data_IF_377543586537
#
_entry.id   IF_377543586537
#
_cell.length_a   1.000
_cell.length_b   1.000
_cell.length_c   1.000
_cell.angle_alpha   90.00
_cell.angle_beta   90.00
_cell.angle_gamma   90.00
#
_symmetry.space_group_name_H-M   'P 1'
#
loop_
_entity.id
_entity.type
_entity.pdbx_description
1 polymer ?
#
# COMPACT_ATOMS: atom_id res chain seq x y z
N UNK A 1 30.52 26.12 33.87
CA UNK A 1 29.31 25.50 34.52
C UNK A 1 28.63 25.74 32.71
N UNK A 2 28.63 24.62 32.13
CA UNK A 2 27.80 24.41 31.14
C UNK A 2 26.43 24.22 31.30
N UNK A 3 25.82 25.98 29.92
CA UNK A 3 24.42 25.63 29.96
C UNK A 3 23.83 24.65 29.27
N UNK A 4 22.87 24.21 29.69
CA UNK A 4 21.94 23.21 29.23
C UNK A 4 21.45 23.66 27.77
N UNK A 5 22.21 22.67 26.47
CA UNK A 5 21.50 23.27 25.05
C UNK A 5 20.31 22.57 24.78
N UNK A 6 19.17 23.40 25.07
CA UNK A 6 18.25 22.71 24.96
C UNK A 6 17.66 22.73 23.80
N UNK A 7 17.54 21.64 22.42
CA UNK A 7 16.99 21.51 21.28
C UNK A 7 15.39 22.11 21.06
N UNK A 8 14.98 22.07 20.02
CA UNK A 8 13.68 22.53 19.24
C UNK A 8 12.55 21.35 20.16
N UNK A 9 12.50 20.63 19.91
CA UNK A 9 12.18 19.44 20.51
C UNK A 9 12.07 19.60 21.84
N UNK A 10 13.01 19.78 23.09
CA UNK A 10 12.75 20.51 24.44
C UNK A 10 11.98 21.50 25.00
N UNK A 11 12.08 22.24 23.64
CA UNK A 11 10.94 23.65 24.22
C UNK A 11 9.49 23.16 23.56
N UNK A 12 9.71 21.97 22.88
CA UNK A 12 8.24 22.19 22.20
C UNK A 12 7.19 21.09 23.27
N UNK A 13 8.05 20.08 24.03
CA UNK A 13 7.82 19.37 25.24
C UNK A 13 7.46 20.29 26.58
N UNK A 14 8.68 21.20 26.26
CA UNK A 14 8.96 21.93 27.80
C UNK A 14 9.02 20.85 28.95
N UNK A 15 9.87 20.36 29.08
CA UNK A 15 10.71 19.54 29.34
C UNK A 15 12.15 18.59 28.72
N UNK A 16 13.07 18.18 29.92
CA UNK A 16 14.74 18.19 29.52
C UNK A 16 14.23 16.77 29.56
N UNK A 17 14.97 16.00 28.14
CA UNK A 17 14.80 14.86 28.06
C UNK A 17 15.69 14.61 27.93
N UNK A 18 16.45 15.07 27.09
CA UNK A 18 18.02 14.42 26.29
C UNK A 18 19.03 15.02 27.27
N UNK A 19 20.04 14.33 26.83
CA UNK A 19 21.37 14.51 27.34
C UNK A 19 21.80 15.35 26.58
N UNK A 20 22.41 16.90 27.56
CA UNK A 20 22.90 17.43 26.76
C UNK A 20 24.08 17.95 27.31
N UNK A 21 24.84 17.95 26.43
CA UNK A 21 27.04 18.28 26.99
C UNK A 21 27.29 19.10 25.98
N UNK A 22 29.07 19.19 26.12
CA UNK A 22 29.61 19.94 24.97
C UNK A 22 30.18 19.35 23.92
N UNK A 23 30.13 17.92 24.01
CA UNK A 23 30.53 16.96 22.93
C UNK A 23 29.41 16.87 22.03
N UNK A 24 29.99 15.35 21.40
CA UNK A 24 29.04 15.24 20.35
C UNK A 24 28.48 14.21 21.47
N UNK A 25 27.25 14.11 22.11
CA UNK A 25 26.63 13.53 23.19
C UNK A 25 25.49 12.20 22.51
N UNK A 26 25.29 12.45 21.54
CA UNK A 26 24.05 11.82 20.75
C UNK A 26 24.77 11.05 19.56
N UNK A 27 25.39 9.78 19.66
CA UNK A 27 25.91 8.72 18.99
C UNK A 27 24.89 7.96 18.20
N UNK A 28 23.26 7.82 18.65
CA UNK A 28 22.20 7.07 17.68
C UNK A 28 21.00 8.32 17.81
N UNK A 29 20.38 7.27 17.36
CA UNK A 29 19.12 7.61 17.14
C UNK A 29 18.38 7.91 18.37
N UNK A 30 17.24 8.63 18.96
CA UNK A 30 16.43 8.92 20.13
C UNK A 30 15.14 9.14 19.65
N UNK A 31 14.22 8.78 19.92
CA UNK A 31 12.79 8.37 19.67
C UNK A 31 12.46 9.15 21.08
N UNK A 32 11.26 10.14 20.80
CA UNK A 32 10.69 11.15 21.76
C UNK A 32 9.59 11.23 21.78
N UNK A 33 8.44 10.62 22.93
CA UNK A 33 7.24 10.41 22.53
C UNK A 33 6.17 10.88 23.75
N UNK A 34 5.43 10.65 23.53
CA UNK A 34 4.12 10.78 24.75
C UNK A 34 4.22 10.06 25.72
N UNK A 35 3.68 9.55 26.95
CA UNK A 35 3.22 8.36 27.83
C UNK A 35 3.26 8.44 28.84
N UNK A 36 2.23 7.72 29.79
CA UNK A 36 1.89 7.89 31.23
C UNK A 36 2.78 7.77 32.07
N UNK A 37 4.12 7.19 31.53
CA UNK A 37 5.44 7.28 32.85
C UNK A 37 6.34 7.69 32.17
N UNK A 38 7.19 8.47 32.95
CA UNK A 38 8.78 8.40 31.99
C UNK A 38 9.41 6.97 32.29
N UNK A 39 9.92 7.11 31.17
CA UNK A 39 10.51 5.82 31.01
C UNK A 39 11.64 6.25 29.61
N UNK A 40 13.17 5.15 29.69
CA UNK A 40 13.71 4.98 28.41
C UNK A 40 13.71 3.73 28.05
N UNK A 41 13.64 3.48 26.31
CA UNK A 41 13.68 2.35 26.08
C UNK A 41 15.30 2.26 24.80
N UNK A 42 15.49 1.19 25.14
CA UNK A 42 16.83 0.93 24.04
C UNK A 42 16.77 -0.23 23.38
N UNK A 43 17.30 -0.22 22.28
CA UNK A 43 17.28 -1.24 21.03
C UNK A 43 16.18 -1.79 20.58
N UNK A 44 16.32 -2.60 21.16
CA UNK A 44 14.87 -3.54 20.49
C UNK A 44 13.65 -3.63 21.07
N UNK A 45 13.59 -2.67 22.27
CA UNK A 45 12.62 -2.16 22.88
C UNK A 45 11.68 -1.05 22.29
N UNK A 46 12.21 -0.32 21.77
CA UNK A 46 12.11 0.76 20.47
C UNK A 46 11.43 0.61 19.76
N UNK A 47 12.35 -0.78 18.44
CA UNK A 47 11.18 -1.35 17.31
C UNK A 47 10.20 -2.06 18.11
N UNK A 48 10.27 -2.78 18.83
CA UNK A 48 8.78 -3.21 19.43
C UNK A 48 7.79 -2.25 19.65
N UNK A 49 8.10 -1.22 20.16
CA UNK A 49 7.24 0.30 20.32
C UNK A 49 6.62 0.67 19.09
N UNK A 50 7.50 0.42 18.28
CA UNK A 50 7.77 0.88 16.44
C UNK A 50 7.21 0.14 15.54
N UNK A 51 7.03 -0.85 15.32
CA UNK A 51 6.79 -1.71 14.22
C UNK A 51 6.83 -1.41 12.85
N UNK A 52 6.42 -0.24 12.70
CA UNK A 52 6.99 0.50 11.55
C UNK A 52 8.65 0.81 11.01
N UNK A 53 8.79 0.64 12.27
CA UNK A 53 10.45 1.30 12.16
C UNK A 53 11.68 -0.14 12.11
N UNK A 54 10.79 -1.42 12.11
CA UNK A 54 11.70 -2.87 12.01
C UNK A 54 12.55 -2.60 10.74
N UNK A 55 12.11 -2.33 10.11
CA UNK A 55 13.31 -1.97 8.72
C UNK A 55 14.84 -1.20 9.35
N UNK A 56 14.79 -0.49 10.18
CA UNK A 56 16.35 -0.22 10.86
C UNK A 56 17.26 -1.39 11.43
N UNK A 57 16.56 -2.28 11.24
CA UNK A 57 17.52 -3.96 11.49
C UNK A 57 18.57 -4.25 10.73
N UNK A 58 17.72 -3.77 9.36
CA UNK A 58 18.59 -4.15 8.62
C UNK A 58 20.22 -3.66 7.85
N UNK A 59 20.17 -2.16 8.81
CA UNK A 59 21.56 -1.88 9.20
C UNK A 59 21.98 -1.95 10.11
N UNK A 60 23.16 -2.88 9.52
CA UNK A 60 23.70 -3.64 11.01
C UNK A 60 24.73 -2.49 11.88
N UNK A 61 24.31 -2.94 13.15
CA UNK A 61 24.74 -2.45 14.38
C UNK A 61 23.58 -1.08 14.77
N UNK A 62 22.73 -0.77 13.88
CA UNK A 62 21.81 0.42 13.90
C UNK A 62 21.14 -0.10 15.32
N UNK A 63 20.83 -0.51 15.69
CA UNK A 63 19.62 -0.93 16.91
C UNK A 63 20.17 -1.12 18.35
N UNK A 64 21.74 -1.53 18.56
CA UNK A 64 22.34 -0.55 20.06
C UNK A 64 22.43 0.56 19.99
N UNK A 65 22.17 1.66 18.76
CA UNK A 65 22.24 3.04 18.52
C UNK A 65 20.61 3.27 19.20
N UNK A 66 20.03 2.73 19.15
CA UNK A 66 18.55 3.29 19.11
C UNK A 66 18.06 3.44 20.57
N UNK A 67 17.34 4.91 21.25
CA UNK A 67 16.38 4.59 21.78
C UNK A 67 15.54 5.42 22.19
N UNK A 68 14.29 5.28 23.13
CA UNK A 68 13.08 5.64 23.07
C UNK A 68 13.04 6.63 24.85
N UNK A 69 12.99 7.79 24.50
CA UNK A 69 12.88 8.43 25.68
C UNK A 69 11.66 8.65 25.68
N UNK A 70 10.58 7.98 26.98
CA UNK A 70 9.11 8.33 26.58
C UNK A 70 8.67 9.65 27.82
N UNK A 71 8.05 10.62 27.44
CA UNK A 71 7.83 12.14 28.00
C UNK A 71 6.44 11.57 28.98
N UNK A 72 6.35 12.36 29.86
CA UNK A 72 5.10 12.69 30.40
C UNK A 72 4.06 14.36 30.51
N UNK A 73 4.90 14.79 29.93
CA UNK A 73 4.65 16.20 29.21
C UNK A 73 3.21 16.24 28.54
N UNK A 74 2.76 17.19 29.13
CA UNK A 74 0.97 17.43 28.59
C UNK A 74 0.59 18.41 27.61
N UNK A 75 1.88 18.58 27.03
CA UNK A 75 2.08 19.84 25.67
C UNK A 75 0.81 19.23 24.80
N UNK A 76 0.26 20.19 24.05
CA UNK A 76 -0.86 20.27 23.28
C UNK A 76 -0.61 19.55 21.98
N UNK A 77 -1.54 18.45 21.64
CA UNK A 77 -0.44 17.42 20.38
C UNK A 77 0.32 16.69 20.52
N UNK A 78 1.21 16.77 21.67
CA UNK A 78 2.73 16.20 21.63
C UNK A 78 2.25 14.77 21.62
N UNK A 79 0.65 14.35 22.37
CA UNK A 79 0.27 12.57 22.20
C UNK A 79 0.36 12.33 20.75
N UNK A 80 0.16 13.43 19.30
CA UNK A 80 0.20 12.71 18.08
C UNK A 80 1.33 12.68 17.22
N UNK A 81 2.82 13.48 17.99
CA UNK A 81 4.18 13.47 17.45
C UNK A 81 4.83 12.45 18.15
N UNK A 82 5.47 11.80 17.21
CA UNK A 82 7.42 11.38 17.46
C UNK A 82 8.54 12.46 17.25
N UNK A 83 9.61 12.52 18.21
CA UNK A 83 10.30 13.54 17.50
C UNK A 83 11.67 12.83 17.09
N UNK A 84 12.37 12.46 16.36
CA UNK A 84 13.87 11.55 15.91
C UNK A 84 14.68 12.27 16.16
N UNK A 85 15.55 12.25 17.24
CA UNK A 85 16.55 13.10 17.30
C UNK A 85 17.78 12.55 16.69
N UNK A 86 19.14 13.06 15.97
CA UNK A 86 19.99 11.70 15.03
C UNK A 86 20.86 12.29 15.87
N UNK A 87 22.35 11.17 15.35
CA UNK A 87 23.44 11.39 15.59
C UNK A 87 23.59 12.99 15.09
N UNK A 88 24.84 13.23 15.92
CA UNK A 88 25.76 14.31 15.54
C UNK A 88 26.16 14.22 14.25
N UNK A 89 26.46 14.77 13.36
CA UNK A 89 26.84 15.08 12.01
C UNK A 89 28.33 15.59 11.89
N UNK A 90 29.63 15.17 11.68
CA UNK A 90 30.39 15.56 11.96
C UNK A 90 31.79 14.70 10.94
N UNK A 91 32.83 16.30 9.78
CA UNK A 91 33.55 15.99 9.15
C UNK A 91 34.84 15.15 9.64
N UNK A 92 35.50 14.35 9.16
CA UNK A 92 37.21 13.91 9.80
C UNK A 92 36.75 12.30 9.67
N UNK A 93 38.06 11.65 10.51
CA UNK A 93 38.37 10.16 10.37
C UNK A 93 36.84 9.67 11.57
N UNK A 94 35.86 10.23 11.98
CA UNK A 94 35.21 9.65 12.94
C UNK A 94 34.32 8.77 12.20
N UNK A 95 34.65 7.49 12.87
CA UNK A 95 33.79 6.01 12.23
C UNK A 95 32.67 6.00 12.89
N UNK A 96 31.55 6.09 12.39
CA UNK A 96 30.12 5.36 12.99
C UNK A 96 30.23 4.24 13.14
N UNK A 97 29.59 3.30 14.25
CA UNK A 97 29.74 1.93 14.25
C UNK A 97 28.84 1.36 13.21
N UNK A 98 27.50 2.43 12.45
CA UNK A 98 26.95 2.02 11.40
C UNK A 98 26.65 2.42 10.31
N UNK A 99 25.97 2.27 9.57
CA UNK A 99 25.51 3.50 7.87
C UNK A 99 24.80 4.57 8.30
N UNK A 100 25.40 5.44 9.19
CA UNK A 100 24.38 6.65 9.38
C UNK A 100 23.43 7.34 8.22
N UNK A 101 24.54 7.26 7.01
CA UNK A 101 23.86 8.35 6.08
C UNK A 101 22.51 7.53 4.78
N UNK A 102 22.43 5.92 5.57
CA UNK A 102 21.65 5.01 4.50
C UNK A 102 20.11 5.02 5.31
N UNK A 103 20.78 4.85 6.83
CA UNK A 103 19.79 4.96 8.38
C UNK A 103 19.02 6.70 7.76
N UNK A 104 19.32 7.22 8.04
CA UNK A 104 19.17 9.31 7.85
C UNK A 104 17.92 9.13 6.59
N UNK A 105 19.00 8.38 5.35
CA UNK A 105 18.11 8.75 4.28
C UNK A 105 16.54 8.19 4.43
N UNK A 106 17.08 6.83 4.75
CA UNK A 106 15.56 6.01 5.12
C UNK A 106 14.82 6.80 6.27
N UNK A 107 14.85 7.18 7.50
CA UNK A 107 14.24 7.88 8.18
C UNK A 107 13.53 9.05 7.62
N UNK A 108 14.14 9.46 6.79
CA UNK A 108 13.66 10.91 6.31
C UNK A 108 12.82 10.41 5.49
N UNK A 109 12.79 9.70 4.63
CA UNK A 109 11.45 9.22 4.04
C UNK A 109 10.53 8.92 4.79
N UNK A 110 10.49 8.34 5.84
CA UNK A 110 8.89 8.43 6.84
C UNK A 110 8.82 9.48 7.20
N UNK A 111 9.69 10.92 8.02
CA UNK A 111 9.17 11.85 8.49
C UNK A 111 8.01 12.60 7.75
N UNK A 112 7.21 12.94 8.68
CA UNK A 112 6.22 14.25 7.87
C UNK A 112 7.05 15.60 8.04
N UNK A 113 8.05 15.16 8.65
CA UNK A 113 8.67 17.20 9.08
C UNK A 113 10.20 16.83 9.04
N UNK A 114 11.14 17.36 8.30
CA UNK A 114 12.51 17.43 8.63
C UNK A 114 13.00 18.57 8.95
N UNK A 115 13.63 18.75 10.02
CA UNK A 115 14.43 19.61 10.50
C UNK A 115 15.81 20.12 10.97
N UNK A 116 16.55 20.54 9.89
CA UNK A 116 18.09 21.01 9.35
C UNK A 116 18.18 21.70 10.22
N UNK A 117 19.30 21.85 11.47
CA UNK A 117 19.82 23.09 12.13
C UNK A 117 21.41 23.22 12.17
N UNK A 118 21.69 24.30 11.57
CA UNK A 118 23.20 24.76 11.35
C UNK A 118 23.67 25.29 12.64
N UNK A 119 24.66 25.25 13.21
CA UNK A 119 25.22 26.08 14.14
C UNK A 119 26.44 27.10 13.67
N UNK A 120 26.09 28.28 13.79
CA UNK A 120 27.09 29.26 13.04
C UNK A 120 28.15 29.80 14.04
N UNK A 121 28.58 28.56 15.35
CA UNK A 121 29.52 28.45 16.00
C UNK A 121 30.38 27.50 15.46
N UNK A 122 29.70 26.45 15.17
CA UNK A 122 30.51 25.29 14.95
C UNK A 122 30.87 25.02 13.54
N UNK A 123 30.73 23.40 13.17
CA UNK A 123 30.91 23.02 11.94
C UNK A 123 29.47 23.19 10.97
N UNK A 124 29.34 23.94 10.87
CA UNK A 124 28.09 24.72 9.76
C UNK A 124 27.91 24.22 8.27
N UNK A 125 29.27 23.63 7.89
CA UNK A 125 28.93 23.52 6.63
C UNK A 125 29.80 22.28 6.37
N UNK A 126 29.68 21.40 7.45
CA UNK A 126 29.96 20.21 7.59
C UNK A 126 29.51 19.08 6.38
N UNK A 127 30.87 18.58 5.76
CA UNK A 127 30.51 18.13 4.37
C UNK A 127 29.48 16.58 4.14
N UNK A 128 29.75 16.00 5.05
CA UNK A 128 28.83 14.80 5.55
C UNK A 128 27.52 15.99 5.99
N UNK A 129 26.86 16.41 6.14
CA UNK A 129 25.39 17.32 6.64
C UNK A 129 25.16 17.58 5.18
N UNK A 130 25.91 17.88 4.14
CA UNK A 130 25.40 18.63 3.13
C UNK A 130 24.93 17.56 2.17
N UNK A 131 25.53 17.00 2.19
CA UNK A 131 25.69 15.62 0.99
C UNK A 131 24.43 14.65 1.42
N UNK A 132 24.28 14.36 3.04
CA UNK A 132 22.88 14.18 3.81
C UNK A 132 21.69 15.19 3.31
N UNK A 133 21.91 16.38 3.52
CA UNK A 133 20.77 17.23 3.27
C UNK A 133 20.30 17.33 1.04
N UNK A 134 21.52 16.75 0.80
CA UNK A 134 21.09 16.81 -0.87
C UNK A 134 20.61 15.84 -1.13
N UNK A 135 21.03 14.42 -0.72
CA UNK A 135 20.14 13.53 -0.91
C UNK A 135 18.47 12.99 -0.41
N UNK A 136 18.36 13.97 0.82
CA UNK A 136 17.33 13.70 1.33
C UNK A 136 16.23 14.87 0.68
N UNK A 137 16.97 16.00 -0.25
CA UNK A 137 16.20 17.28 -0.76
C UNK A 137 15.78 16.15 -1.67
N UNK A 138 16.08 15.72 -2.54
CA UNK A 138 15.81 14.66 -3.97
C UNK A 138 14.25 14.03 -3.29
N UNK A 139 14.12 13.55 -2.23
CA UNK A 139 13.22 12.50 -2.05
C UNK A 139 12.00 13.64 -1.23
N UNK A 140 12.41 14.04 -0.45
CA UNK A 140 11.49 15.08 0.83
C UNK A 140 11.70 16.53 0.61
N UNK A 141 12.34 16.87 -0.22
CA UNK A 141 12.55 18.51 -0.36
C UNK A 141 11.30 19.19 0.10
N UNK A 142 9.60 19.11 -0.07
CA UNK A 142 8.50 19.46 0.27
C UNK A 142 9.04 19.81 1.97
N UNK A 143 9.52 18.39 2.29
CA UNK A 143 9.60 18.71 3.85
C UNK A 143 10.84 18.80 4.64
N UNK A 144 11.78 19.82 3.97
CA UNK A 144 12.78 19.65 4.54
C UNK A 144 13.00 20.70 5.00
N UNK A 145 13.40 21.40 6.24
CA UNK A 145 13.18 22.74 6.81
C UNK A 145 14.64 23.29 7.13
N UNK A 146 15.09 24.53 7.10
CA UNK A 146 16.47 24.87 7.36
C UNK A 146 16.23 25.89 8.27
N UNK A 147 17.20 25.97 9.54
CA UNK A 147 16.80 27.17 10.98
C UNK A 147 18.61 27.16 11.29
N UNK A 148 18.82 28.25 11.59
CA UNK A 148 19.87 29.07 12.33
C UNK A 148 19.74 28.91 13.78
N UNK A 149 20.44 27.44 14.42
CA UNK A 149 20.31 27.30 15.55
C UNK A 149 21.66 28.10 16.83
N UNK A 150 21.30 28.86 17.89
CA UNK A 150 22.36 29.22 18.75
C UNK A 150 22.34 30.44 18.30
N UNK A 151 21.90 31.25 17.10
CA UNK A 151 21.91 32.51 16.73
C UNK A 151 22.40 33.52 17.75
N UNK A 152 21.68 33.52 19.41
CA UNK A 152 22.11 34.63 19.78
C UNK A 152 23.98 34.73 20.42
N UNK A 153 24.81 33.26 19.97
CA UNK A 153 26.22 32.90 20.08
C UNK A 153 27.10 34.16 19.02
N UNK A 154 25.99 33.98 17.64
CA UNK A 154 27.13 34.58 16.76
C UNK A 154 27.48 35.81 16.50
N UNK A 155 27.57 36.72 17.89
CA UNK A 155 28.11 37.56 17.73
C UNK A 155 26.95 38.65 16.99
N UNK A 156 27.31 39.95 16.41
CA UNK A 156 26.90 40.77 15.90
C UNK A 156 25.82 40.85 14.67
N UNK A 157 24.59 41.40 14.28
CA UNK A 157 23.90 40.94 13.82
C UNK A 157 24.57 40.87 12.46
N UNK A 158 25.39 41.44 11.53
CA UNK A 158 26.97 41.49 10.66
C UNK A 158 27.24 40.45 10.26
N UNK A 159 27.41 39.57 11.37
CA UNK A 159 28.32 38.72 11.87
C UNK A 159 27.19 37.01 11.56
N UNK A 160 26.46 37.03 12.15
CA UNK A 160 25.03 36.08 11.59
C UNK A 160 24.75 36.41 9.92
N UNK A 161 24.38 37.74 9.56
CA UNK A 161 24.20 37.63 7.78
C UNK A 161 25.25 36.78 7.45
N UNK A 162 25.98 37.49 7.67
CA UNK A 162 27.92 36.78 6.86
C UNK A 162 27.35 35.49 6.88
N UNK A 163 27.68 34.56 8.56
CA UNK A 163 27.54 32.84 8.29
C UNK A 163 26.31 32.26 7.53
N UNK A 164 25.08 33.21 7.86
CA UNK A 164 23.93 32.64 7.10
C UNK A 164 23.86 32.62 5.16
N UNK A 165 24.42 34.06 4.62
CA UNK A 165 25.16 33.82 3.40
C UNK A 165 26.35 32.94 3.03
N UNK A 166 26.81 32.81 3.55
CA UNK A 166 27.83 31.58 3.13
C UNK A 166 27.24 30.14 3.17
N UNK A 167 26.24 30.06 4.48
CA UNK A 167 25.65 28.52 4.26
C UNK A 167 24.64 28.47 2.70
N UNK A 168 24.16 29.54 2.94
CA UNK A 168 23.06 29.58 1.92
C UNK A 168 24.00 29.58 0.72
N UNK A 169 25.23 29.95 0.44
CA UNK A 169 25.83 30.16 -0.84
C UNK A 169 26.59 28.30 -1.43
N UNK A 170 26.96 27.64 -0.20
CA UNK A 170 27.01 26.73 -0.14
C UNK A 170 26.45 25.43 -0.74
N UNK A 171 25.29 25.67 -0.43
CA UNK A 171 23.73 24.88 -0.38
C UNK A 171 23.77 25.66 -1.91
N UNK A 172 23.51 26.20 -2.42
CA UNK A 172 23.05 26.75 -3.68
C UNK A 172 23.87 25.98 -4.64
N UNK A 173 25.31 25.83 -4.40
CA UNK A 173 26.35 25.36 -4.96
C UNK A 173 26.28 23.52 -5.55
N UNK A 174 24.82 23.02 -4.54
CA UNK A 174 24.53 22.08 -5.05
C UNK A 174 23.19 21.69 -5.56
N UNK A 175 23.59 20.69 -6.65
CA UNK A 175 22.56 20.83 -8.22
C UNK A 175 21.51 20.61 -7.21
N UNK A 176 21.46 19.55 -6.47
CA UNK A 176 19.88 18.95 -5.72
C UNK A 176 19.74 19.93 -4.92
N UNK A 177 19.88 21.15 -4.55
CA UNK A 177 19.65 22.14 -3.46
C UNK A 177 19.78 23.13 -4.38
N UNK A 178 20.08 23.91 -5.09
CA UNK A 178 19.42 25.07 -6.20
C UNK A 178 18.34 25.75 -6.30
N UNK A 179 17.24 24.75 -6.35
CA UNK A 179 16.08 24.63 -6.49
C UNK A 179 14.85 25.54 -5.07
N UNK A 180 15.57 25.08 -4.13
CA UNK A 180 15.09 25.28 -2.99
C UNK A 180 15.28 26.54 -2.64
N UNK A 181 13.78 27.80 -1.99
CA UNK A 181 14.00 28.70 -1.41
C UNK A 181 14.55 28.44 0.20
N UNK A 182 15.84 29.32 0.25
CA UNK A 182 16.40 29.00 1.40
C UNK A 182 16.20 30.29 1.98
N UNK A 183 14.35 29.81 3.20
CA UNK A 183 14.55 30.52 4.24
C UNK A 183 15.06 30.33 5.33
N UNK A 184 15.91 31.06 6.05
CA UNK A 184 17.07 30.13 7.37
C UNK A 184 16.43 31.22 8.56
N UNK A 185 15.19 31.02 9.26
CA UNK A 185 14.60 31.63 10.54
C UNK A 185 15.89 31.48 11.58
N UNK A 186 15.86 32.18 12.49
CA UNK A 186 16.76 32.40 13.65
C UNK A 186 16.44 31.53 14.86
N UNK A 187 16.60 30.75 15.31
CA UNK A 187 15.88 30.28 16.44
C UNK A 187 17.31 30.44 17.88
N UNK A 188 17.29 30.54 18.92
CA UNK A 188 17.96 30.01 20.12
C UNK A 188 17.04 29.84 21.41
N UNK A 189 17.85 29.53 22.52
CA UNK A 189 16.38 29.08 23.77
C UNK A 189 17.37 30.72 24.63
N UNK A 190 16.21 31.45 24.99
CA UNK A 190 16.46 32.59 25.86
C UNK A 190 17.17 32.07 27.16
N UNK A 191 18.64 32.70 27.46
CA UNK A 191 19.18 32.56 28.74
C UNK A 191 18.80 33.80 29.36
N UNK A 192 18.04 33.72 30.48
CA UNK A 192 17.91 35.19 31.40
C UNK A 192 19.01 35.77 32.15
N UNK A 193 20.91 35.37 32.17
CA UNK A 193 21.69 35.55 32.53
C UNK A 193 22.22 36.19 31.12
N UNK A 194 21.91 36.13 29.82
CA UNK A 194 22.36 36.63 29.07
C UNK A 194 21.19 37.12 27.93
N UNK A 195 20.76 38.20 27.68
CA UNK A 195 19.75 38.83 27.01
C UNK A 195 20.70 38.96 25.31
N UNK A 196 19.63 39.01 24.84
CA UNK A 196 20.39 38.70 22.93
C UNK A 196 19.58 39.82 22.21
N UNK A 197 19.65 40.33 21.49
CA UNK A 197 19.42 41.49 20.40
C UNK A 197 18.82 40.87 19.44
N UNK A 198 18.94 39.47 19.39
CA UNK A 198 18.83 38.48 18.09
C UNK A 198 17.15 38.63 18.11
N UNK A 199 16.71 38.34 16.77
CA UNK A 199 15.17 38.04 16.92
C UNK A 199 15.24 36.44 16.82
N UNK A 200 14.17 36.32 17.43
CA UNK A 200 14.04 34.55 17.95
C UNK A 200 12.57 34.23 17.63
N UNK A 201 12.82 33.07 16.15
CA UNK A 201 11.56 32.68 15.52
C UNK A 201 11.29 31.22 16.30
N UNK A 202 11.49 30.80 16.85
CA UNK A 202 11.48 29.56 17.66
C UNK A 202 9.89 29.23 18.15
N UNK A 203 9.01 30.39 17.72
CA UNK A 203 7.43 29.60 18.14
C UNK A 203 6.97 29.71 17.20
N UNK A 204 7.73 30.23 15.81
CA UNK A 204 7.41 30.09 14.23
C UNK A 204 7.90 28.19 14.08
N UNK A 205 8.61 27.88 14.70
CA UNK A 205 8.84 26.39 14.56
C UNK A 205 8.00 25.33 15.12
N UNK A 206 7.58 25.84 16.50
CA UNK A 206 6.32 25.31 17.12
C UNK A 206 5.13 25.53 16.27
N UNK A 207 4.40 26.18 15.62
CA UNK A 207 3.60 26.39 15.09
C UNK A 207 3.85 25.69 13.41
N UNK A 208 4.93 25.67 12.97
CA UNK A 208 4.88 25.10 11.86
C UNK A 208 4.72 23.44 12.43
N UNK A 209 5.31 22.79 13.45
CA UNK A 209 5.32 21.62 13.80
C UNK A 209 3.70 21.52 13.98
N UNK A 210 2.83 21.97 14.80
CA UNK A 210 1.44 22.05 15.22
C UNK A 210 0.61 21.71 13.99
N UNK A 211 1.14 23.22 12.48
CA UNK A 211 0.49 22.92 11.66
C UNK A 211 0.77 21.35 11.10
N UNK A 212 1.89 20.79 10.85
CA UNK A 212 2.66 20.11 10.54
C UNK A 212 1.38 18.19 11.01
N UNK A 213 1.26 18.69 12.05
CA UNK A 213 0.69 17.30 13.07
C UNK A 213 -0.70 17.36 12.35
N UNK A 214 -1.65 18.31 12.82
CA UNK A 214 -2.61 18.52 11.86
C UNK A 214 -2.66 18.58 10.45
N UNK A 215 -2.49 18.48 9.51
CA UNK A 215 -1.81 18.11 8.52
C UNK A 215 -1.81 16.58 8.36
N UNK A 216 -0.86 16.15 8.85
CA UNK A 216 -0.32 14.81 8.70
C UNK A 216 -2.04 13.92 9.40
N UNK A 217 -1.98 13.77 10.39
CA UNK A 217 -3.51 13.42 11.02
C UNK A 217 -4.63 13.24 9.52
N UNK A 218 -4.64 14.75 9.06
CA UNK A 218 -5.64 14.91 7.86
C UNK A 218 -5.49 13.82 6.97
N UNK A 219 -4.36 14.25 6.54
CA UNK A 219 -4.05 13.46 5.09
C UNK A 219 -3.96 11.78 5.38
N UNK A 220 -4.03 11.22 6.77
CA UNK A 220 -3.90 9.81 6.96
C UNK A 220 -5.36 9.85 7.02
N UNK A 221 -6.26 10.43 7.36
CA UNK A 221 -7.71 9.84 7.92
C UNK A 221 -7.81 10.04 5.97
N UNK A 222 -7.59 10.91 5.48
CA UNK A 222 -8.31 10.76 4.04
C UNK A 222 -7.53 9.82 3.28
N UNK A 223 -6.13 9.26 3.20
CA UNK A 223 -5.50 8.17 2.52
C UNK A 223 -5.96 7.23 2.88
N UNK A 224 -6.61 6.91 4.55
CA UNK A 224 -7.92 5.10 4.93
C UNK A 224 -8.80 5.33 4.19
N UNK A 225 -9.64 6.32 3.65
CA UNK A 225 -10.65 6.68 3.39
C UNK A 225 -10.63 5.94 1.83
N UNK A 226 -9.56 6.37 1.07
CA UNK A 226 -9.49 6.13 -0.16
C UNK A 226 -8.80 4.71 -0.53
N UNK A 227 -8.19 4.23 0.99
CA UNK A 227 -7.82 2.86 0.08
C UNK A 227 -9.00 1.99 1.09
N UNK A 228 -9.96 2.40 1.78
CA UNK A 228 -11.05 1.72 2.01
C UNK A 228 -12.22 1.51 0.79
N UNK A 229 -12.08 3.08 -0.02
CA UNK A 229 -12.64 2.89 -1.27
C UNK A 229 -12.04 2.07 -2.24
N UNK A 230 -10.83 2.25 -2.10
CA UNK A 230 -10.00 0.90 -3.42
C UNK A 230 -10.33 0.05 -3.13
N UNK A 231 -10.00 -0.93 -1.58
CA UNK A 231 -10.37 -2.19 -1.40
C UNK A 231 -11.85 -2.48 -1.81
N UNK A 232 -12.95 -1.63 -1.53
CA UNK A 232 -14.37 -1.87 -1.47
C UNK A 232 -14.71 -2.05 -3.03
N UNK A 233 -13.55 -1.34 -4.09
CA UNK A 233 -13.85 -1.02 -5.66
C UNK A 233 -13.55 -2.36 -6.17
N UNK A 234 -12.30 -2.79 -5.90
CA UNK A 234 -11.81 -4.21 -6.12
C UNK A 234 -12.23 -5.30 -5.70
N UNK A 235 -12.84 -5.61 -4.27
CA UNK A 235 -13.93 -6.53 -4.30
C UNK A 235 -15.19 -6.48 -5.21
N UNK A 236 -15.78 -5.40 -5.48
CA UNK A 236 -17.23 -5.31 -6.38
C UNK A 236 -16.56 -5.83 -7.74
N UNK A 237 -15.02 -5.31 -8.14
CA UNK A 237 -15.11 -5.74 -9.53
C UNK A 237 -14.68 -7.43 -9.90
N UNK A 238 -14.00 -8.07 -8.65
CA UNK A 238 -13.83 -9.03 -8.24
C UNK A 238 -14.97 -9.91 -8.52
N UNK A 239 -16.35 -9.61 -7.85
CA UNK A 239 -17.08 -10.59 -7.38
C UNK A 239 -18.37 -10.14 -8.90
N UNK A 240 -18.27 -9.15 -9.73
CA UNK A 240 -18.48 -8.84 -11.00
C UNK A 240 -18.42 -9.75 -12.03
N UNK A 241 -16.73 -9.99 -12.31
CA UNK A 241 -16.21 -10.39 -12.87
C UNK A 241 -16.51 -12.05 -12.74
N UNK A 242 -16.41 -12.42 -11.33
CA UNK A 242 -16.83 -13.91 -11.29
C UNK A 242 -18.11 -14.10 -11.93
N UNK A 243 -19.20 -13.19 -11.34
CA UNK A 243 -20.81 -13.60 -11.80
C UNK A 243 -20.49 -13.69 -13.47
N UNK A 244 -19.38 -12.76 -14.01
CA UNK A 244 -19.57 -12.77 -15.60
C UNK A 244 -18.43 -14.26 -15.77
N UNK A 245 -17.62 -14.44 -15.62
CA UNK A 245 -16.92 -16.13 -15.85
C UNK A 245 -18.16 -17.13 -15.75
N UNK A 246 -19.18 -17.15 -14.42
CA UNK A 246 -20.04 -18.02 -14.28
C UNK A 246 -21.04 -18.22 -15.02
N UNK A 247 -21.42 -16.79 -15.68
CA UNK A 247 -22.73 -17.04 -17.15
C UNK A 247 -21.74 -17.20 -17.78
N UNK A 248 -20.98 -17.55 -18.21
CA UNK A 248 -19.63 -17.76 -19.45
C UNK A 248 -19.60 -19.05 -19.52
N UNK A 249 -18.99 -19.75 -18.29
CA UNK A 249 -18.96 -21.35 -17.74
C UNK A 249 -20.52 -22.02 -18.08
N UNK A 250 -21.14 -21.06 -17.78
CA UNK A 250 -22.36 -22.38 -17.34
C UNK A 250 -23.36 -21.92 -19.43
N UNK A 251 -22.73 -20.96 -20.03
CA UNK A 251 -23.44 -20.79 -21.33
C UNK A 251 -22.38 -21.71 -22.32
N UNK A 252 -21.30 -22.20 -22.06
CA UNK A 252 -20.02 -22.74 -22.79
C UNK A 252 -20.48 -24.15 -22.18
N UNK A 253 -20.54 -24.74 -21.23
CA UNK A 253 -21.37 -26.27 -20.82
C UNK A 253 -22.87 -26.38 -21.65
N UNK A 254 -23.22 -25.57 -21.53
CA UNK A 254 -24.77 -25.85 -22.55
C UNK A 254 -24.45 -26.32 -23.75
N UNK A 255 -23.58 -25.45 -24.60
CA UNK A 255 -23.23 -25.47 -25.59
C UNK A 255 -22.40 -26.65 -25.81
N UNK A 256 -21.74 -26.86 -25.35
CA UNK A 256 -21.18 -28.45 -25.08
C UNK A 256 -22.00 -29.91 -24.83
N UNK A 257 -23.50 -29.56 -24.27
CA UNK A 257 -24.05 -30.32 -23.88
C UNK A 257 -24.72 -30.40 -25.60
N UNK A 258 -25.08 -29.67 -25.95
CA UNK A 258 -26.36 -29.35 -27.09
C UNK A 258 -25.00 -30.11 -28.06
N UNK A 259 -23.78 -29.49 -28.73
CA UNK A 259 -23.17 -30.04 -29.61
C UNK A 259 -22.65 -31.85 -29.56
N UNK A 260 -22.43 -32.17 -28.11
CA UNK A 260 -22.54 -33.77 -27.59
C UNK A 260 -23.54 -33.94 -27.93
N UNK A 261 -25.19 -33.68 -27.33
CA UNK A 261 -26.16 -34.38 -28.00
C UNK A 261 -26.32 -34.67 -29.48
N UNK A 262 -26.27 -33.40 -30.07
CA UNK A 262 -26.03 -33.61 -31.99
C UNK A 262 -25.30 -34.83 -32.19
N UNK A 263 -23.61 -34.44 -31.54
CA UNK A 263 -22.82 -35.81 -32.26
C UNK A 263 -22.78 -37.11 -31.81
N UNK A 264 -23.64 -37.60 -30.56
CA UNK A 264 -23.80 -38.67 -29.98
C UNK A 264 -24.96 -39.12 -30.22
N UNK A 265 -26.27 -38.27 -30.41
CA UNK A 265 -27.97 -39.01 -30.55
C UNK A 265 -28.13 -38.96 -31.68
N UNK A 266 -27.68 -38.09 -33.00
CA UNK A 266 -27.76 -38.09 -34.54
C UNK A 266 -27.26 -39.74 -34.86
N UNK A 267 -25.90 -40.34 -34.84
CA UNK A 267 -25.42 -41.39 -35.31
C UNK A 267 -26.02 -42.69 -34.79
N UNK A 268 -26.44 -42.56 -32.98
CA UNK A 268 -27.22 -43.50 -32.89
C UNK A 268 -28.53 -43.99 -33.34
N UNK A 269 -29.36 -43.03 -33.68
CA UNK A 269 -30.70 -42.87 -33.76
C UNK A 269 -30.32 -43.39 -35.58
N UNK A 270 -29.76 -43.13 -36.05
CA UNK A 270 -28.88 -43.46 -37.31
C UNK A 270 -29.26 -45.22 -37.32
N UNK A 271 -27.69 -45.70 -36.89
CA UNK A 271 -27.43 -46.67 -36.36
C UNK A 271 -28.70 -47.82 -36.22
N UNK A 272 -29.60 -47.31 -35.30
CA UNK A 272 -31.20 -48.04 -34.65
C UNK A 272 -31.93 -48.09 -35.76
N UNK A 273 -32.17 -47.06 -36.79
CA UNK A 273 -33.07 -47.00 -38.10
C UNK A 273 -32.56 -48.13 -38.97
N UNK A 274 -31.25 -48.09 -39.12
CA UNK A 274 -30.62 -49.03 -40.09
C UNK A 274 -30.51 -50.22 -39.44
N UNK A 275 -30.61 -50.77 -37.82
CA UNK A 275 -30.89 -52.24 -37.47
C UNK A 275 -32.68 -52.66 -37.73
N UNK A 276 -33.23 -51.19 -37.52
CA UNK A 276 -34.62 -52.22 -37.37
C UNK A 276 -35.34 -51.90 -39.04
N UNK A 277 -34.41 -51.43 -39.91
CA UNK A 277 -34.46 -51.98 -41.42
C UNK A 277 -34.19 -53.34 -41.60
N UNK A 278 -32.68 -53.71 -41.17
CA UNK A 278 -32.58 -54.74 -41.08
C UNK A 278 -33.06 -55.99 -40.43
N UNK A 279 -33.94 -56.10 -39.51
CA UNK A 279 -34.66 -56.82 -39.04
C UNK A 279 -36.09 -57.21 -38.94
N UNK A 280 -36.86 -58.10 -38.61
CA UNK A 280 -37.97 -58.32 -39.29
C UNK A 280 -38.55 -57.36 -37.92
N UNK A 281 -39.85 -57.07 -37.98
CA UNK A 281 -40.72 -55.85 -36.51
C UNK A 281 -40.97 -57.27 -35.94
N UNK A 282 -41.51 -58.56 -36.09
CA UNK A 282 -41.49 -59.35 -34.44
C UNK A 282 -40.40 -60.01 -34.16
N UNK A 283 -39.08 -60.02 -35.13
CA UNK A 283 -38.22 -60.21 -34.27
C UNK A 283 -37.42 -58.73 -33.34
N UNK A 284 -37.57 -57.73 -33.37
CA UNK A 284 -37.69 -56.42 -32.55
C UNK A 284 -38.39 -56.42 -31.17
N UNK A 285 -39.53 -56.66 -31.76
CA UNK A 285 -40.55 -57.23 -30.36
C UNK A 285 -40.33 -58.13 -29.59
N UNK A 286 -40.13 -59.42 -30.17
CA UNK A 286 -39.40 -59.98 -29.14
C UNK A 286 -38.25 -60.25 -28.22
N UNK A 287 -37.27 -59.42 -28.79
CA UNK A 287 -36.23 -59.19 -28.14
C UNK A 287 -36.06 -58.03 -27.04
N UNK A 288 -37.13 -57.21 -27.69
CA UNK A 288 -37.21 -55.89 -26.83
C UNK A 288 -38.18 -55.53 -25.64
N UNK A 289 -38.95 -56.06 -26.27
CA UNK A 289 -40.82 -55.76 -25.77
C UNK A 289 -41.33 -54.98 -26.65
N UNK A 290 -42.71 -55.31 -26.87
CA UNK A 290 -43.42 -54.60 -27.70
C UNK A 290 -44.09 -53.03 -27.12
N UNK A 291 -43.87 -52.27 -26.06
CA UNK A 291 -43.23 -51.20 -26.08
C UNK A 291 -42.05 -50.28 -26.38
N UNK A 292 -41.50 -50.76 -26.38
CA UNK A 292 -40.16 -50.20 -26.13
C UNK A 292 -39.76 -50.37 -27.80
N UNK A 293 -40.39 -51.86 -28.31
CA UNK A 293 -40.19 -51.56 -30.26
C UNK A 293 -41.02 -50.17 -30.66
N UNK A 294 -42.18 -50.28 -30.47
CA UNK A 294 -43.25 -48.86 -31.31
C UNK A 294 -42.62 -47.61 -30.49
N UNK A 295 -41.97 -47.19 -29.49
CA UNK A 295 -41.13 -46.19 -29.26
C UNK A 295 -39.85 -46.54 -30.34
N UNK A 296 -39.03 -46.88 -29.98
CA UNK A 296 -38.00 -46.97 -31.38
C UNK A 296 -38.59 -46.87 -32.47
N UNK A 297 -39.38 -47.17 -32.87
CA UNK A 297 -39.84 -47.35 -34.72
C UNK A 297 -40.23 -45.99 -34.81
N UNK A 298 -41.26 -45.39 -33.45
CA UNK A 298 -41.81 -43.82 -33.70
C UNK A 298 -40.87 -42.71 -33.66
N UNK A 299 -40.00 -43.24 -32.89
CA UNK A 299 -38.56 -42.04 -32.90
C UNK A 299 -37.84 -42.04 -34.40
N UNK A 300 -37.33 -43.14 -34.76
CA UNK A 300 -36.72 -43.13 -35.67
C UNK A 300 -37.30 -43.10 -36.91
N UNK A 301 -38.35 -43.15 -37.32
CA UNK A 301 -39.41 -42.82 -38.37
C UNK A 301 -39.34 -41.42 -39.59
N UNK A 302 -39.43 -40.82 -38.49
CA UNK A 302 -38.89 -39.07 -39.01
C UNK A 302 -37.28 -39.26 -39.68
N UNK A 303 -36.67 -39.84 -38.70
CA UNK A 303 -34.95 -39.81 -39.17
C UNK A 303 -34.93 -41.09 -40.30
N UNK A 304 -35.60 -41.79 -40.28
CA UNK A 304 -35.59 -42.65 -41.46
C UNK A 304 -36.42 -42.17 -42.78
N UNK A 305 -37.15 -41.40 -42.56
CA UNK A 305 -37.64 -40.99 -44.00
C UNK A 305 -37.05 -39.97 -44.51
N UNK A 306 -36.56 -39.17 -43.36
CA UNK A 306 -35.29 -38.22 -44.16
C UNK A 306 -33.97 -38.70 -44.29
N UNK A 307 -33.16 -39.94 -44.30
CA UNK A 307 -32.63 -40.58 -44.59
C UNK A 307 -32.70 -40.80 -45.78
N UNK A 308 -34.21 -41.89 -46.27
CA UNK A 308 -34.52 -42.59 -47.51
C UNK A 308 -34.55 -41.61 -48.52
N UNK A 309 -35.27 -40.26 -48.22
CA UNK A 309 -35.11 -39.31 -49.22
C UNK A 309 -33.74 -38.93 -50.16
N UNK A 310 -32.74 -38.95 -48.32
CA UNK A 310 -31.67 -38.54 -49.16
C UNK A 310 -31.16 -39.91 -50.05
N UNK A 311 -31.05 -40.89 -49.35
CA UNK A 311 -30.47 -42.36 -50.16
C UNK A 311 -31.20 -42.24 -51.75
N UNK A 312 -32.12 -42.00 -52.17
CA UNK A 312 -32.81 -42.21 -53.44
C UNK A 312 -32.80 -41.12 -54.25
N UNK A 313 -32.27 -39.60 -53.71
CA UNK A 313 -31.36 -39.03 -54.46
C UNK A 313 -29.86 -39.29 -54.76
N UNK A 314 -29.47 -39.93 -54.31
CA UNK A 314 -27.53 -40.31 -54.48
C UNK A 314 -27.65 -41.04 -55.23
N UNK A 315 -26.62 -41.30 -56.05
CA UNK A 315 -26.26 -42.75 -57.11
C UNK A 315 -25.43 -43.25 -56.09
N UNK A 316 -25.33 -45.08 -56.19
CA UNK A 316 -25.29 -45.72 -55.59
C UNK A 316 -23.48 -45.26 -55.33
N UNK A 317 -22.38 -45.30 -56.14
CA UNK A 317 -21.35 -44.33 -55.81
C UNK A 317 -20.94 -43.38 -54.85
N UNK A 318 -21.87 -42.87 -54.73
CA UNK A 318 -22.47 -41.26 -53.63
C UNK A 318 -22.55 -41.49 -52.06
N UNK A 319 -23.30 -42.50 -52.05
CA UNK A 319 -23.76 -43.88 -51.02
C UNK A 319 -22.52 -43.49 -49.77
N UNK A 320 -20.74 -43.68 -49.96
CA UNK A 320 -20.20 -43.61 -48.97
C UNK A 320 -19.88 -42.49 -48.84
N UNK A 321 -20.17 -41.60 -50.02
CA UNK A 321 -19.24 -40.51 -49.36
C UNK A 321 -20.26 -39.66 -48.83
N UNK A 322 -21.77 -39.67 -48.86
CA UNK A 322 -22.87 -39.25 -47.75
C UNK A 322 -22.40 -39.93 -46.04
N UNK A 323 -21.94 -41.32 -46.40
CA UNK A 323 -21.62 -41.12 -44.86
C UNK A 323 -20.29 -40.99 -44.14
N UNK A 324 -19.44 -40.88 -45.02
CA UNK A 324 -17.73 -40.23 -44.62
C UNK A 324 -18.39 -38.74 -44.19
N UNK A 325 -19.13 -38.01 -44.93
CA UNK A 325 -19.75 -36.66 -44.43
C UNK A 325 -20.25 -36.72 -42.96
N UNK A 326 -21.34 -37.71 -43.13
CA UNK A 326 -22.20 -37.71 -41.81
C UNK A 326 -21.09 -37.85 -40.66
N UNK A 327 -20.30 -39.10 -40.87
CA UNK A 327 -19.00 -39.30 -39.65
C UNK A 327 -18.10 -37.62 -39.44
N UNK A 328 -17.53 -37.52 -40.31
CA UNK A 328 -17.00 -36.28 -40.07
C UNK A 328 -17.60 -35.00 -40.10
N UNK A 329 -19.01 -34.82 -39.69
CA UNK A 329 -19.56 -33.71 -39.45
C UNK A 329 -20.13 -34.24 -37.66
N UNK A 330 -20.45 -35.38 -37.59
CA UNK A 330 -20.39 -35.86 -36.19
C UNK A 330 -19.32 -35.72 -35.23
N UNK A 331 -18.18 -35.96 -36.01
CA UNK A 331 -16.90 -36.43 -35.16
C UNK A 331 -16.49 -34.49 -34.66
N UNK A 332 -16.94 -33.46 -35.74
CA UNK A 332 -16.53 -31.71 -35.82
C UNK A 332 -17.47 -31.83 -34.72
N UNK A 333 -19.18 -32.05 -33.99
CA UNK A 333 -20.10 -31.83 -33.15
C UNK A 333 -19.18 -32.12 -31.98
N UNK A 334 -18.69 -33.53 -31.75
CA UNK A 334 -17.79 -34.05 -31.10
C UNK A 334 -16.65 -33.05 -30.45
N UNK A 335 -16.25 -32.78 -31.31
CA UNK A 335 -14.63 -31.56 -31.73
C UNK A 335 -15.14 -30.19 -30.40
N UNK A 336 -15.99 -29.87 -31.63
CA UNK A 336 -16.50 -28.44 -30.86
C UNK A 336 -16.82 -28.54 -29.56
N UNK A 337 -17.46 -29.70 -28.81
CA UNK A 337 -18.16 -29.82 -27.83
C UNK A 337 -17.41 -30.09 -26.41
N UNK A 338 -15.71 -30.90 -26.99
CA UNK A 338 -14.55 -31.05 -25.94
C UNK A 338 -14.20 -29.51 -25.99
N UNK A 339 -14.20 -29.04 -27.27
CA UNK A 339 -13.28 -27.16 -27.03
C UNK A 339 -13.97 -26.47 -26.44
N UNK A 340 -15.59 -26.84 -26.30
CA UNK A 340 -16.43 -25.83 -25.41
C UNK A 340 -16.42 -26.21 -24.14
N UNK A 341 -16.04 -27.14 -23.51
CA UNK A 341 -16.09 -28.19 -22.23
C UNK A 341 -14.81 -27.75 -21.82
N UNK A 342 -13.75 -27.65 -22.79
CA UNK A 342 -12.00 -27.37 -22.08
C UNK A 342 -12.01 -25.69 -21.52
N UNK A 343 -13.29 -24.86 -22.51
CA UNK A 343 -12.68 -23.35 -21.98
C UNK A 343 -13.53 -22.81 -21.30
N UNK A 344 -13.00 -23.12 -19.58
CA UNK A 344 -13.78 -22.99 -18.60
C UNK A 344 -12.50 -21.68 -18.09
N UNK A 345 -13.78 -20.62 -17.54
CA UNK A 345 -12.68 -19.77 -16.20
C UNK A 345 -13.07 -19.90 -15.08
N UNK A 346 -11.50 -19.72 -13.93
CA UNK A 346 -11.54 -20.15 -12.47
C UNK A 346 -12.50 -19.10 -12.22
N UNK A 347 -13.68 -20.20 -11.46
CA UNK A 347 -14.48 -18.79 -11.09
C UNK A 347 -14.14 -19.05 -9.25
N UNK A 348 -15.21 -18.10 -8.30
CA UNK A 348 -14.55 -17.99 -7.09
C UNK A 348 -15.42 -19.11 -6.12
N UNK A 349 -14.39 -19.75 -5.46
CA UNK A 349 -14.97 -20.59 -4.33
C UNK A 349 -15.88 -20.18 -3.35
N UNK A 350 -16.73 -20.60 -2.92
CA UNK A 350 -17.89 -20.27 -1.85
C UNK A 350 -17.29 -19.29 -0.85
N UNK A 351 -16.11 -20.01 -0.38
CA UNK A 351 -15.74 -19.43 0.87
C UNK A 351 -14.87 -18.74 0.29
N UNK A 352 -14.17 -18.23 -0.42
CA UNK A 352 -13.22 -16.87 -1.35
C UNK A 352 -14.65 -15.92 -1.16
N UNK A 353 -15.73 -15.87 -2.02
CA UNK A 353 -17.22 -14.99 -1.58
C UNK A 353 -17.62 -14.36 -0.53
N UNK A 354 -17.71 -15.73 0.88
CA UNK A 354 -17.81 -15.31 1.71
C UNK A 354 -16.85 -14.30 2.36
N UNK A 355 -15.31 -14.82 2.68
CA UNK A 355 -14.23 -14.09 3.08
C UNK A 355 -14.11 -12.08 2.19
N UNK A 356 -14.46 -12.53 1.04
CA UNK A 356 -14.72 -11.35 0.12
C UNK A 356 -15.83 -10.38 0.91
N UNK A 357 -17.02 -10.73 1.01
CA UNK A 357 -18.18 -9.92 1.53
C UNK A 357 -17.81 -9.53 3.09
N UNK A 358 -16.87 -11.02 4.43
CA UNK A 358 -17.14 -10.48 5.50
C UNK A 358 -15.50 -9.09 5.49
N UNK A 359 -14.82 -9.13 4.21
CA UNK A 359 -13.87 -8.05 4.55
C UNK A 359 -14.89 -6.85 4.15
N UNK A 360 -15.79 -6.62 3.10
CA UNK A 360 -16.41 -5.76 2.71
C UNK A 360 -17.35 -5.19 3.75
N UNK A 361 -18.22 -6.09 4.97
CA UNK A 361 -18.86 -5.34 6.01
C UNK A 361 -17.74 -5.24 7.17
N UNK A 362 -16.76 -5.56 7.37
CA UNK A 362 -15.94 -4.90 8.19
C UNK A 362 -15.10 -3.95 7.75
N UNK A 363 -14.98 -3.07 6.63
CA UNK A 363 -14.40 -2.06 6.28
C UNK A 363 -15.52 -0.87 6.50
N UNK A 364 -17.13 -1.41 5.42
CA UNK A 364 -17.88 -0.49 5.85
C UNK A 364 -18.62 -0.16 7.26
N UNK A 365 -18.43 -1.49 8.34
CA UNK A 365 -19.12 -1.40 9.69
C UNK A 365 -17.89 -0.75 10.60
N UNK A 366 -17.05 -1.85 10.74
CA UNK A 366 -15.98 -1.50 11.69
C UNK A 366 -14.85 -0.31 11.66
N UNK A 367 -13.83 0.07 10.09
CA UNK A 367 -13.29 0.52 9.56
C UNK A 367 -13.47 2.21 9.39
N UNK A 368 -14.91 2.26 8.76
CA UNK A 368 -15.25 3.70 8.19
C UNK A 368 -15.70 4.07 10.11
N UNK A 369 -16.08 3.06 10.45
CA UNK A 369 -17.07 3.89 12.30
C UNK A 369 -16.02 4.17 12.78
N UNK A 370 -14.96 3.55 13.20
CA UNK A 370 -13.52 3.77 13.58
C UNK A 370 -12.88 5.31 13.31
N UNK A 371 -12.65 5.12 12.02
CA UNK A 371 -12.32 6.83 11.09
C UNK A 371 -13.21 7.64 12.16
N UNK A 372 -14.55 7.68 11.83
CA UNK A 372 -15.55 8.33 12.28
C UNK A 372 -15.58 9.09 13.93
N UNK A 373 -15.10 7.86 14.70
CA UNK A 373 -14.86 8.36 16.19
C UNK A 373 -13.80 8.74 16.03
N UNK A 374 -12.61 8.32 15.68
CA UNK A 374 -11.06 8.91 15.50
C UNK A 374 -11.33 10.77 14.85
N UNK A 375 -12.00 10.93 13.95
CA UNK A 375 -12.04 12.01 13.59
C UNK A 375 -13.05 13.04 14.51
N UNK A 376 -14.00 12.79 15.12
CA UNK A 376 -14.80 13.75 16.05
C UNK A 376 -13.91 13.76 17.52
N UNK A 377 -13.30 13.03 17.75
CA UNK A 377 -11.90 12.92 18.74
C UNK A 377 -11.19 14.16 18.82
N UNK A 378 -10.41 13.87 17.40
CA UNK A 378 -9.85 15.23 16.55
C UNK A 378 -10.43 16.33 16.44
N UNK A 379 -11.20 16.51 16.32
CA UNK A 379 -11.99 17.79 15.91
C UNK A 379 -12.14 18.06 17.67
N UNK A 380 -13.00 17.36 18.58
CA UNK A 380 -13.10 17.91 19.64
C UNK A 380 -11.85 18.30 20.25
N UNK A 381 -10.48 17.57 20.15
CA UNK A 381 -9.46 18.31 20.96
C UNK A 381 -9.04 19.80 20.23
N UNK A 382 -9.41 19.87 18.57
CA UNK A 382 -9.27 20.76 18.34
C UNK A 382 -10.18 22.43 18.63
N UNK A 383 -11.13 21.83 18.90
CA UNK A 383 -12.42 22.84 19.30
C UNK A 383 -12.12 23.05 20.91
N UNK A 384 -11.44 22.37 21.51
CA UNK A 384 -11.30 22.71 23.58
C UNK A 384 -10.28 23.56 23.31
N UNK A 385 -9.71 23.64 22.48
CA UNK A 385 -8.74 24.80 22.21
C UNK A 385 -9.08 26.04 21.97
N UNK A 386 -10.13 25.94 21.21
CA UNK A 386 -10.90 27.66 20.98
C UNK A 386 -11.26 28.26 22.66
N UNK A 387 -11.74 27.29 23.32
CA UNK A 387 -12.44 27.88 24.51
C UNK A 387 -11.46 28.27 25.77
N UNK A 388 -10.06 28.06 25.41
CA UNK A 388 -9.03 28.37 26.61
C UNK A 388 -8.20 29.41 26.06
N UNK A 389 -8.38 30.11 25.14
CA UNK A 389 -7.41 31.24 24.38
C UNK A 389 -8.74 32.36 24.35
#
# INVERSE_FOLDING_TARGET
>A
MSHPLHRPGERYVEEHIQKTGVAIETQGFTFITSGRKRESLTGNATLHLYPHFQTLQEFEGVSDYLSTEISTSRQKKFSLVTFIDTPGLVDGDMKYPFDVNSALAWLGGQADLILVFFDPMGQALCKRTVDIVERLSETCGDRLLFYLSKADEAGRETDRQRVMMQIVQELCRRPGLNKCGFEMPTIYIPNPQKPSWCVNQIDGVCKTIEKTISQAVQKTLNQLDKDCDLICRTISNQITLDREYVGCNKSSYLQSLLFGALGTVLPVLLVISLLLNTFSRDEVEGAVGESLASLLHSSTVCVHSVMMILWGWIPEDGQIWLLLILLATCYLFLSLAKYRASKTYRTLTKREKRCLAQYQDYIQDAVKHKKKLLYEEYLRHCAAEYDLG
#
